data_IF_502935545548
#
_entry.id   IF_502935545548
#
_cell.length_a   1.000
_cell.length_b   1.000
_cell.length_c   1.000
_cell.angle_alpha   90.00
_cell.angle_beta   90.00
_cell.angle_gamma   90.00
#
_symmetry.space_group_name_H-M   'P 1'
#
loop_
_entity.id
_entity.type
_entity.pdbx_description
1 polymer ?
#
# COMPACT_ATOMS: atom_id res chain seq x y z
N UNK A 1 -33.70 -41.71 -24.55
CA UNK A 1 -32.49 -42.03 -23.63
C UNK A 1 -32.64 -40.15 -23.52
N UNK A 2 -32.76 -40.24 -21.86
CA UNK A 2 -32.33 -38.93 -20.80
C UNK A 2 -31.48 -38.57 -20.62
N UNK A 3 -30.65 -38.01 -21.11
CA UNK A 3 -29.38 -37.23 -21.22
C UNK A 3 -29.48 -36.26 -19.70
N UNK A 4 -29.23 -36.87 -18.61
CA UNK A 4 -29.33 -35.73 -17.07
C UNK A 4 -27.56 -34.99 -17.29
N UNK A 5 -27.67 -33.86 -17.68
CA UNK A 5 -26.64 -32.77 -17.46
C UNK A 5 -26.53 -32.32 -15.87
N UNK A 6 -25.58 -32.94 -15.34
CA UNK A 6 -25.28 -32.63 -13.91
C UNK A 6 -24.50 -31.85 -14.24
N UNK A 7 -25.19 -30.61 -13.42
CA UNK A 7 -24.28 -28.64 -13.16
C UNK A 7 -23.63 -29.58 -11.86
N UNK A 8 -22.61 -28.92 -12.33
CA UNK A 8 -21.35 -28.71 -11.43
C UNK A 8 -21.55 -27.31 -10.62
N UNK A 9 -22.33 -27.57 -9.73
CA UNK A 9 -21.94 -26.32 -8.84
C UNK A 9 -20.37 -26.17 -7.88
N UNK A 10 -19.60 -25.42 -8.43
CA UNK A 10 -18.72 -25.21 -7.96
C UNK A 10 -18.80 -24.50 -6.66
N UNK A 11 -19.51 -24.90 -5.46
CA UNK A 11 -19.37 -24.72 -3.75
C UNK A 11 -17.68 -24.32 -4.15
N UNK A 12 -17.40 -22.90 -3.75
CA UNK A 12 -16.51 -23.21 -3.09
C UNK A 12 -16.60 -23.30 -1.87
N UNK A 13 -15.88 -24.55 -1.09
CA UNK A 13 -16.10 -25.15 0.23
C UNK A 13 -15.19 -24.22 0.79
N UNK A 14 -15.32 -22.72 1.45
CA UNK A 14 -14.21 -22.73 2.89
C UNK A 14 -14.46 -23.33 3.75
N UNK A 15 -12.97 -23.89 3.93
CA UNK A 15 -12.88 -24.92 5.29
C UNK A 15 -13.66 -24.61 6.78
N UNK A 16 -14.00 -24.93 7.35
CA UNK A 16 -14.83 -24.75 8.81
C UNK A 16 -13.79 -23.99 9.44
N UNK A 17 -12.42 -23.38 9.20
CA UNK A 17 -11.48 -22.77 9.72
C UNK A 17 -11.02 -21.47 9.09
N UNK A 18 -12.23 -21.21 8.44
CA UNK A 18 -11.69 -19.65 7.81
C UNK A 18 -11.28 -18.21 9.04
N UNK A 19 -10.60 -17.39 8.83
CA UNK A 19 -9.97 -16.76 9.40
C UNK A 19 -10.30 -15.36 9.19
N UNK A 20 -11.49 -14.48 9.50
CA UNK A 20 -12.04 -13.37 9.32
C UNK A 20 -11.36 -12.17 9.69
N UNK A 21 -10.86 -11.49 8.70
CA UNK A 21 -10.25 -10.58 9.39
C UNK A 21 -11.23 -9.18 9.82
N UNK A 22 -10.88 -8.33 10.90
CA UNK A 22 -12.14 -7.73 11.10
C UNK A 22 -12.08 -6.52 10.04
N UNK A 23 -13.59 -5.81 10.42
CA UNK A 23 -13.82 -4.94 9.88
C UNK A 23 -13.32 -3.52 9.59
N UNK A 24 -13.08 -3.04 8.25
CA UNK A 24 -12.68 -1.09 8.61
C UNK A 24 -13.40 -0.59 9.65
N UNK A 25 -12.75 0.74 10.01
CA UNK A 25 -13.04 1.28 10.94
C UNK A 25 -14.03 2.39 9.98
N UNK A 26 -13.71 3.09 8.95
CA UNK A 26 -14.50 3.68 8.35
C UNK A 26 -15.59 3.86 7.95
N UNK A 27 -16.45 4.68 7.58
CA UNK A 27 -17.92 4.99 7.56
C UNK A 27 -18.78 4.07 6.13
N UNK A 28 -17.64 3.48 5.26
CA UNK A 28 -17.89 2.63 3.96
C UNK A 28 -17.70 1.24 4.02
N UNK A 29 -18.46 0.05 3.85
CA UNK A 29 -18.21 -0.60 3.52
C UNK A 29 -17.18 -0.83 1.97
N UNK A 30 -16.30 -1.72 1.56
CA UNK A 30 -15.30 -1.57 0.27
C UNK A 30 -16.20 -2.32 -0.73
N UNK A 31 -15.92 -2.73 -2.41
CA UNK A 31 -15.42 -3.45 -3.20
C UNK A 31 -13.88 -4.02 -3.11
N UNK A 32 -13.64 -5.21 -3.71
CA UNK A 32 -12.41 -5.57 -4.33
C UNK A 32 -12.94 -6.16 -5.61
N UNK A 33 -11.77 -5.23 -6.72
CA UNK A 33 -11.60 -5.74 -8.07
C UNK A 33 -9.91 -5.79 -8.15
N UNK A 34 -9.92 -7.42 -8.54
CA UNK A 34 -8.70 -7.77 -8.50
C UNK A 34 -8.30 -7.75 -11.01
N UNK A 35 -7.01 -6.91 -10.58
CA UNK A 35 -6.75 -6.78 -12.59
C UNK A 35 -5.44 -6.51 -12.77
N UNK A 36 -5.21 -7.57 -14.51
CA UNK A 36 -4.48 -6.91 -14.76
C UNK A 36 -4.67 -6.23 -15.43
N UNK A 37 -3.23 -4.90 -15.44
CA UNK A 37 -2.69 -4.15 -16.51
C UNK A 37 -1.69 -4.22 -17.38
N UNK A 38 -2.38 -3.81 -18.52
CA UNK A 38 -0.81 -3.88 -19.55
C UNK A 38 -0.42 -2.85 -20.08
N UNK A 39 0.41 -1.96 -20.21
CA UNK A 39 1.13 -0.96 -20.49
C UNK A 39 1.74 -1.49 -22.11
N UNK A 40 1.06 -1.17 -22.95
CA UNK A 40 1.46 -1.83 -24.58
C UNK A 40 2.30 -0.71 -24.94
N UNK A 41 2.87 0.41 -24.41
CA UNK A 41 3.40 1.68 -24.66
C UNK A 41 4.72 1.50 -24.21
N UNK A 42 5.23 0.40 -23.63
CA UNK A 42 6.41 0.35 -22.98
C UNK A 42 6.83 -1.28 -22.53
N UNK A 43 8.27 -1.56 -23.20
CA UNK A 43 8.64 -3.04 -23.02
C UNK A 43 9.07 -3.10 -21.43
N UNK A 44 8.53 -4.07 -21.13
CA UNK A 44 8.92 -4.77 -19.50
C UNK A 44 10.30 -4.66 -19.43
N UNK A 45 11.13 -3.45 -18.12
CA UNK A 45 12.45 -3.21 -18.20
C UNK A 45 13.35 -4.44 -17.77
N UNK A 46 13.13 -5.41 -17.36
CA UNK A 46 13.34 -6.25 -16.31
C UNK A 46 13.50 -7.31 -17.43
N UNK A 47 12.22 -7.06 -18.84
CA UNK A 47 12.26 -8.47 -19.66
C UNK A 47 11.39 -8.12 -20.96
N UNK A 48 12.41 -8.20 -21.77
CA UNK A 48 12.48 -7.40 -22.79
C UNK A 48 11.43 -8.21 -23.77
N UNK A 49 11.17 -9.40 -23.56
CA UNK A 49 10.80 -10.22 -23.96
C UNK A 49 8.71 -9.89 -24.24
N UNK A 50 8.34 -8.77 -23.54
CA UNK A 50 6.77 -8.45 -23.09
C UNK A 50 6.64 -7.52 -22.91
N UNK A 51 5.83 -6.74 -22.93
CA UNK A 51 5.38 -5.18 -22.90
C UNK A 51 5.14 -5.41 -21.28
N UNK A 52 5.17 -4.11 -20.46
CA UNK A 52 5.30 -4.05 -19.08
C UNK A 52 3.72 -4.43 -19.13
N UNK A 53 3.67 -4.94 -17.91
CA UNK A 53 2.23 -5.68 -17.16
C UNK A 53 2.23 -5.84 -15.99
N UNK A 54 1.53 -5.54 -15.02
CA UNK A 54 1.04 -4.98 -13.14
C UNK A 54 -0.11 -5.77 -12.97
N UNK A 55 0.21 -6.70 -11.80
CA UNK A 55 -1.23 -6.45 -11.22
C UNK A 55 -1.95 -5.46 -10.15
N UNK A 56 -2.90 -5.38 -10.07
CA UNK A 56 -3.78 -4.75 -8.81
C UNK A 56 -4.95 -5.05 -8.28
N UNK A 57 -4.89 -4.63 -6.76
CA UNK A 57 -6.30 -5.26 -6.65
C UNK A 57 -6.78 -3.25 -5.68
N UNK A 58 -8.23 -3.40 -6.20
CA UNK A 58 -8.80 -2.06 -6.27
C UNK A 58 -10.10 -2.29 -5.11
N UNK A 59 -9.97 -0.82 -4.49
CA UNK A 59 -11.31 -1.08 -3.09
C UNK A 59 -11.70 -0.02 -3.53
N UNK A 60 -12.93 0.12 -3.63
CA UNK A 60 -13.98 1.13 -4.03
C UNK A 60 -14.81 1.13 -2.75
N UNK A 61 -14.84 2.73 -1.80
CA UNK A 61 -16.33 2.79 -1.28
C UNK A 61 -17.31 2.40 -1.44
N UNK A 62 -18.10 1.77 -0.35
CA UNK A 62 -19.76 1.32 -0.96
C UNK A 62 -20.28 2.16 0.40
N UNK A 63 -21.84 3.09 0.51
CA UNK A 63 -22.23 3.31 1.58
C UNK A 63 -22.74 1.57 2.01
N UNK A 64 -22.48 1.82 3.77
CA UNK A 64 -22.95 0.11 4.54
C UNK A 64 -24.63 -0.62 3.76
N UNK A 65 -25.29 0.50 3.75
CA UNK A 65 -26.74 0.17 4.14
C UNK A 65 -26.57 -0.27 2.16
N UNK A 66 -25.84 -0.09 1.17
CA UNK A 66 -25.92 -0.47 0.10
C UNK A 66 -25.16 -2.17 -0.02
N UNK A 67 -24.26 -2.43 1.35
CA UNK A 67 -23.12 -3.59 1.07
C UNK A 67 -23.78 -4.81 0.94
N UNK A 68 -24.02 -5.69 0.40
CA UNK A 68 -24.06 -7.59 0.26
C UNK A 68 -23.04 -7.84 0.26
N UNK A 69 -22.96 -8.17 1.56
CA UNK A 69 -21.64 -8.98 2.34
C UNK A 69 -20.91 -10.10 1.94
N UNK A 70 -19.81 -10.12 1.65
CA UNK A 70 -18.91 -11.68 1.03
C UNK A 70 -17.82 -12.15 1.74
N UNK A 71 -17.50 -13.16 2.07
CA UNK A 71 -16.06 -13.63 2.32
C UNK A 71 -15.51 -13.59 0.94
N UNK A 72 -14.27 -13.05 0.65
CA UNK A 72 -12.73 -13.30 -0.38
C UNK A 72 -11.81 -13.81 0.45
N UNK A 73 -10.88 -14.60 -0.68
CA UNK A 73 -9.65 -14.65 -0.40
C UNK A 73 -8.63 -13.70 -0.05
N UNK A 74 -7.83 -13.93 1.20
CA UNK A 74 -7.12 -12.52 1.33
C UNK A 74 -5.94 -12.76 0.05
N UNK A 75 -5.26 -13.72 0.16
CA UNK A 75 -4.51 -13.84 -0.65
C UNK A 75 -4.55 -15.02 -2.12
N UNK A 76 -4.25 -14.70 -3.07
CA UNK A 76 -4.36 -16.03 -4.20
C UNK A 76 -3.50 -17.41 -3.91
N UNK A 77 -4.08 -18.59 -3.74
CA UNK A 77 -3.23 -19.90 -3.91
C UNK A 77 -2.07 -19.79 -3.94
N UNK A 78 -1.11 -19.51 -4.88
CA UNK A 78 -0.06 -19.72 -5.28
C UNK A 78 0.95 -18.46 -4.69
N UNK A 79 0.38 -17.66 -4.47
CA UNK A 79 1.14 -16.12 -3.48
C UNK A 79 1.00 -16.74 -2.17
N UNK A 80 0.07 -17.32 -1.65
CA UNK A 80 0.30 -17.47 0.02
C UNK A 80 0.62 -18.72 0.09
N UNK A 81 1.11 -19.77 -0.64
CA UNK A 81 1.72 -21.00 -0.47
C UNK A 81 3.46 -20.74 -0.29
N UNK A 82 3.77 -19.37 -0.85
CA UNK A 82 4.92 -18.91 -1.58
C UNK A 82 5.86 -18.18 -0.32
N UNK A 83 4.24 -17.25 0.21
CA UNK A 83 4.48 -16.42 1.25
C UNK A 83 4.69 -17.07 2.14
N UNK A 84 4.01 -18.14 2.65
CA UNK A 84 4.21 -19.46 3.84
C UNK A 84 5.44 -19.75 3.91
N UNK A 85 6.00 -20.25 3.05
CA UNK A 85 7.35 -20.52 3.12
C UNK A 85 8.30 -19.74 3.28
N UNK A 86 8.25 -18.49 2.59
CA UNK A 86 9.50 -17.01 3.27
C UNK A 86 9.29 -17.15 4.63
N UNK A 87 7.52 -16.79 5.12
CA UNK A 87 7.48 -16.65 6.28
C UNK A 87 8.06 -17.76 7.46
N UNK A 88 8.39 -18.50 6.79
CA UNK A 88 8.55 -20.05 7.88
C UNK A 88 9.77 -20.02 8.63
N UNK A 89 10.53 -18.91 7.89
CA UNK A 89 11.92 -18.95 8.15
C UNK A 89 11.80 -17.80 9.77
N UNK A 90 10.78 -17.20 9.84
CA UNK A 90 10.37 -16.43 10.79
C UNK A 90 9.21 -16.81 12.32
N UNK A 91 8.84 -17.85 11.99
CA UNK A 91 7.69 -19.23 12.90
C UNK A 91 6.54 -18.98 12.13
N UNK A 92 6.52 -18.66 10.97
CA UNK A 92 4.90 -18.55 10.66
C UNK A 92 4.21 -19.99 10.07
N UNK A 93 3.46 -20.76 10.55
CA UNK A 93 3.13 -21.80 10.64
C UNK A 93 1.99 -21.47 8.79
N UNK A 94 2.66 -22.99 8.28
CA UNK A 94 2.33 -23.15 6.60
C UNK A 94 1.03 -23.34 6.88
N UNK A 95 0.59 -22.93 5.49
CA UNK A 95 -0.97 -23.06 4.94
C UNK A 95 -1.66 -22.20 5.82
N UNK A 96 -1.48 -21.34 6.59
CA UNK A 96 -1.86 -20.09 7.59
C UNK A 96 -2.98 -19.43 6.73
N UNK A 97 -2.12 -18.58 5.79
CA UNK A 97 -2.18 -17.37 4.59
C UNK A 97 -3.55 -17.87 3.66
N UNK A 98 -3.62 -18.87 3.19
CA UNK A 98 -5.08 -19.17 2.69
C UNK A 98 -6.09 -19.68 3.61
N UNK A 99 -6.10 -19.29 5.05
CA UNK A 99 -7.29 -19.53 6.10
C UNK A 99 -7.68 -18.09 6.05
N UNK A 100 -7.35 -16.60 5.60
CA UNK A 100 -7.51 -15.18 5.92
C UNK A 100 -8.60 -15.19 4.93
N UNK A 101 -9.54 -14.24 5.05
CA UNK A 101 -11.04 -13.80 4.29
C UNK A 101 -10.86 -12.78 4.62
N UNK A 102 -11.26 -11.51 3.62
CA UNK A 102 -11.48 -10.21 4.07
C UNK A 102 -12.86 -10.36 3.49
N UNK A 103 -13.78 -9.73 4.34
CA UNK A 103 -15.17 -9.10 4.31
C UNK A 103 -15.00 -8.02 3.30
N UNK A 104 -15.79 -8.17 1.86
CA UNK A 104 -15.96 -6.72 1.10
C UNK A 104 -17.61 -7.54 0.54
N UNK A 105 -17.74 -6.08 -0.32
CA UNK A 105 -19.08 -5.95 -0.90
C UNK A 105 -19.13 -6.79 -2.38
N UNK A 106 -20.33 -7.54 -2.51
CA UNK A 106 -20.19 -8.44 -3.65
C UNK A 106 -20.73 -7.35 -4.96
N UNK A 107 -21.12 -6.41 -4.98
CA UNK A 107 -21.33 -5.88 -5.92
C UNK A 107 -20.83 -4.97 -6.74
N UNK A 108 -19.65 -5.29 -7.33
CA UNK A 108 -19.25 -4.68 -8.45
C UNK A 108 -19.22 -3.44 -9.51
N UNK A 109 -19.06 -2.54 -8.78
CA UNK A 109 -19.18 -1.29 -9.48
C UNK A 109 -18.34 -1.43 -10.84
N UNK A 110 -18.64 -0.97 -12.35
CA UNK A 110 -17.90 -0.82 -13.47
C UNK A 110 -16.91 0.24 -13.36
N UNK A 111 -15.79 -0.96 -13.96
CA UNK A 111 -14.15 -0.45 -13.86
C UNK A 111 -14.15 0.78 -14.75
N UNK A 112 -13.78 2.07 -14.36
CA UNK A 112 -13.78 2.71 -15.01
C UNK A 112 -14.98 4.15 -14.36
N UNK A 113 -15.44 3.85 -13.56
CA UNK A 113 -16.38 4.65 -12.63
C UNK A 113 -15.49 5.43 -11.70
N UNK A 114 -14.72 6.45 -11.21
CA UNK A 114 -14.61 6.90 -10.20
C UNK A 114 -15.76 7.77 -9.30
N UNK A 115 -16.48 6.95 -8.75
CA UNK A 115 -17.88 7.39 -8.21
C UNK A 115 -18.86 6.43 -7.84
N UNK A 116 -19.37 6.67 -6.83
CA UNK A 116 -20.58 5.70 -6.28
C UNK A 116 -21.90 6.79 -7.38
N UNK A 117 -22.69 5.73 -7.50
CA UNK A 117 -23.98 6.26 -8.34
C UNK A 117 -23.50 6.94 -9.73
N UNK A 118 -22.48 7.24 -10.27
CA UNK A 118 -22.07 8.14 -11.39
C UNK A 118 -21.83 9.49 -11.65
N UNK A 119 -22.21 10.15 -10.10
CA UNK A 119 -22.00 11.75 -10.09
C UNK A 119 -21.07 12.08 -8.57
N UNK A 120 -20.67 10.92 -8.01
CA UNK A 120 -19.48 10.83 -7.01
C UNK A 120 -18.13 10.36 -7.04
N UNK A 121 -17.05 11.07 -7.33
CA UNK A 121 -15.81 10.50 -7.61
C UNK A 121 -14.70 10.72 -6.37
N UNK A 122 -14.59 9.24 -5.94
CA UNK A 122 -13.52 8.88 -4.97
C UNK A 122 -12.28 9.66 -5.22
N UNK A 123 -11.83 10.42 -4.28
CA UNK A 123 -10.48 10.81 -4.65
C UNK A 123 -9.03 9.42 -4.62
N UNK A 124 -8.49 9.39 -5.58
CA UNK A 124 -7.48 8.64 -5.56
C UNK A 124 -6.22 8.81 -4.93
N UNK A 125 -6.25 7.12 -4.14
CA UNK A 125 -4.81 6.84 -3.65
C UNK A 125 -4.14 5.71 -4.09
N UNK A 126 -3.24 5.58 -4.09
CA UNK A 126 -2.32 4.73 -4.95
C UNK A 126 -1.49 3.76 -4.04
N UNK A 127 -0.95 2.99 -3.78
CA UNK A 127 -0.17 2.21 -2.77
C UNK A 127 1.09 1.55 -3.36
N UNK A 128 2.38 1.63 -2.54
CA UNK A 128 3.44 0.32 -3.42
C UNK A 128 3.82 -0.23 -1.90
N UNK A 129 3.64 -1.52 -2.34
CA UNK A 129 4.46 -2.21 -1.18
C UNK A 129 6.03 -1.92 -0.73
N UNK A 130 6.25 -2.34 0.10
CA UNK A 130 8.35 -2.85 0.21
C UNK A 130 8.49 -3.75 -0.77
N UNK A 131 10.29 -3.34 -0.85
CA UNK A 131 10.72 -4.55 -1.81
C UNK A 131 10.57 -5.98 -1.29
N UNK A 132 10.77 -6.77 -2.52
CA UNK A 132 9.87 -8.23 -2.59
C UNK A 132 8.67 -8.43 -1.54
N UNK A 133 7.95 -7.74 -1.40
CA UNK A 133 6.35 -7.92 -0.92
C UNK A 133 5.35 -7.73 -1.37
N UNK A 134 4.54 -8.67 -1.96
CA UNK A 134 3.18 -9.13 -2.57
C UNK A 134 2.55 -7.60 -1.92
N UNK A 135 1.74 -7.12 -2.93
CA UNK A 135 0.38 -6.21 -2.87
C UNK A 135 -0.78 -6.28 -1.89
N UNK A 136 -0.68 -8.05 -1.94
CA UNK A 136 -1.45 -8.67 -0.59
C UNK A 136 -1.71 -8.68 0.44
N UNK A 137 -0.08 -8.70 0.67
CA UNK A 137 0.27 -8.15 2.41
C UNK A 137 -0.30 -6.82 2.96
N UNK A 138 -1.08 -6.10 2.11
CA UNK A 138 -1.23 -4.80 2.31
C UNK A 138 -3.37 -4.48 1.99
N UNK A 139 -3.79 -6.03 1.73
CA UNK A 139 -4.95 -5.43 1.61
C UNK A 139 -5.78 -4.96 2.35
N UNK A 140 -5.62 -5.48 3.54
CA UNK A 140 -6.50 -4.80 5.41
C UNK A 140 -6.36 -3.23 5.42
N UNK A 141 -4.97 -2.77 4.85
CA UNK A 141 -4.48 -1.39 5.19
C UNK A 141 -5.50 -0.98 4.33
N UNK A 142 -5.45 -1.01 3.27
CA UNK A 142 -6.06 -0.66 1.81
C UNK A 142 -7.22 -0.50 2.00
N UNK A 143 -8.34 -1.51 2.19
CA UNK A 143 -9.66 -1.68 2.58
C UNK A 143 -9.49 -0.58 3.81
N UNK A 144 -8.91 -0.71 4.77
CA UNK A 144 -9.45 0.44 6.01
C UNK A 144 -9.16 2.14 5.05
N UNK A 145 -8.17 2.27 4.52
CA UNK A 145 -8.05 3.52 3.91
C UNK A 145 -9.39 3.70 3.09
N UNK A 146 -9.78 3.04 2.25
CA UNK A 146 -10.97 2.51 1.14
C UNK A 146 -12.17 3.03 1.92
N UNK A 147 -12.28 2.52 3.00
CA UNK A 147 -13.42 2.65 3.86
C UNK A 147 -13.65 4.31 4.29
N UNK A 148 -12.57 5.04 4.28
CA UNK A 148 -12.86 6.33 5.10
C UNK A 148 -13.04 7.28 3.66
N UNK A 149 -13.41 6.76 2.45
CA UNK A 149 -13.98 7.88 1.34
C UNK A 149 -13.32 7.52 0.10
N UNK A 150 -11.69 7.05 -0.30
CA UNK A 150 -11.01 6.78 -1.07
C UNK A 150 -11.22 5.68 -2.28
N UNK A 151 -10.96 5.90 -3.35
CA UNK A 151 -10.71 5.25 -4.00
C UNK A 151 -9.39 4.13 -3.58
N UNK A 152 -8.84 2.99 -3.34
CA UNK A 152 -7.35 2.83 -3.29
C UNK A 152 -6.82 1.60 -4.00
N UNK A 153 -6.18 1.81 -4.87
CA UNK A 153 -4.97 0.92 -5.94
C UNK A 153 -3.88 0.52 -5.22
N UNK A 154 -3.63 -0.58 -4.79
CA UNK A 154 -2.28 -1.50 -4.62
C UNK A 154 -1.64 -1.92 -5.68
N UNK A 155 -0.77 -1.71 -5.97
CA UNK A 155 0.08 -2.02 -7.34
C UNK A 155 1.39 -3.15 -6.35
N UNK A 156 1.64 -4.52 -7.23
CA UNK A 156 2.67 -5.44 -7.58
C UNK A 156 2.93 -4.75 -9.35
N UNK A 157 4.87 -4.89 -8.78
CA UNK A 157 5.76 -4.33 -9.68
C UNK A 157 6.29 -5.72 -10.01
N UNK A 158 6.08 -6.23 -11.27
CA UNK A 158 6.75 -7.56 -10.70
C UNK A 158 7.96 -7.34 -11.69
N UNK A 159 8.94 -8.67 -10.86
CA UNK A 159 10.69 -9.06 -10.92
C UNK A 159 11.14 -8.03 -9.97
N UNK A 160 10.46 -7.09 -9.30
CA UNK A 160 10.92 -6.33 -7.90
C UNK A 160 9.67 -7.17 -6.77
N UNK A 161 8.70 -7.35 -6.90
CA UNK A 161 7.79 -7.92 -6.15
C UNK A 161 8.01 -9.49 -6.05
N UNK A 162 7.93 -10.07 -4.91
CA UNK A 162 8.73 -11.22 -4.74
C UNK A 162 7.62 -12.58 -5.58
N UNK A 163 6.26 -12.65 -5.55
CA UNK A 163 5.30 -13.67 -6.22
C UNK A 163 4.51 -12.50 -6.88
N UNK A 164 4.22 -12.56 -7.70
CA UNK A 164 3.34 -12.21 -8.60
C UNK A 164 2.16 -13.25 -9.55
N UNK A 165 0.95 -13.50 -9.00
CA UNK A 165 -0.01 -14.54 -9.56
C UNK A 165 -1.05 -13.40 -11.07
N UNK A 166 -0.45 -14.09 -12.04
CA UNK A 166 -1.86 -13.28 -13.11
C UNK A 166 -2.47 -14.38 -13.20
N UNK A 167 -3.88 -13.40 -13.75
CA UNK A 167 -5.04 -14.30 -14.01
C UNK A 167 -4.98 -15.77 -14.49
N UNK A 168 -3.88 -15.55 -16.05
CA UNK A 168 -3.28 -16.66 -17.05
C UNK A 168 -2.95 -18.26 -16.35
N UNK A 169 -3.01 -18.28 -15.35
CA UNK A 169 -1.63 -18.71 -14.10
C UNK A 169 -0.12 -18.26 -14.39
N UNK A 170 0.25 -17.43 -15.13
CA UNK A 170 1.30 -17.18 -14.97
C UNK A 170 1.91 -16.80 -13.42
N UNK A 171 2.97 -16.87 -13.18
CA UNK A 171 3.89 -16.32 -12.37
C UNK A 171 5.14 -15.95 -12.24
N UNK A 172 5.42 -14.29 -11.80
CA UNK A 172 6.53 -13.94 -11.91
C UNK A 172 7.60 -13.84 -10.59
N UNK A 173 8.69 -14.50 -10.43
CA UNK A 173 8.95 -14.14 -8.99
C UNK A 173 10.16 -13.23 -9.48
N UNK A 174 10.16 -11.94 -7.84
CA UNK A 174 10.99 -11.05 -7.75
C UNK A 174 12.33 -11.00 -7.74
N UNK A 175 12.99 -10.35 -6.75
CA UNK A 175 14.74 -10.78 -7.15
C UNK A 175 15.54 -9.90 -8.13
N UNK A 176 14.90 -9.00 -8.86
CA UNK A 176 15.60 -8.17 -10.26
C UNK A 176 16.11 -6.91 -9.72
N UNK A 177 15.27 -6.11 -8.49
CA UNK A 177 15.77 -5.61 -7.88
C UNK A 177 16.83 -5.68 -6.51
N UNK A 178 18.03 -5.66 -6.11
CA UNK A 178 18.47 -6.41 -4.94
C UNK A 178 19.65 -4.92 -4.76
N UNK A 179 19.94 -5.29 -3.15
CA UNK A 179 21.13 -4.43 -2.65
C UNK A 179 22.14 -4.67 -3.76
N UNK A 180 22.81 -3.81 -4.32
CA UNK A 180 24.41 -4.07 -4.51
C UNK A 180 25.16 -4.86 -4.38
N UNK A 181 25.81 -5.88 -5.07
CA UNK A 181 26.58 -6.63 -4.57
C UNK A 181 27.81 -5.46 -4.26
N UNK A 182 28.75 -5.88 -3.23
CA UNK A 182 29.68 -5.21 -2.76
C UNK A 182 29.76 -3.48 -2.55
N UNK A 183 28.99 -3.39 -2.95
CA UNK A 183 28.89 -1.84 -2.40
C UNK A 183 29.06 -0.66 -3.30
N UNK A 184 29.46 -1.24 -4.55
CA UNK A 184 29.27 -0.59 -5.50
C UNK A 184 28.06 -0.67 -6.61
N UNK A 185 27.77 0.60 -6.76
CA UNK A 185 26.29 1.03 -7.75
C UNK A 185 24.93 1.17 -7.02
N UNK A 186 24.53 2.14 -6.75
CA UNK A 186 23.07 2.13 -6.08
C UNK A 186 21.96 2.26 -7.01
N UNK A 187 22.74 1.47 -8.62
CA UNK A 187 21.45 1.31 -9.99
C UNK A 187 20.39 0.91 -9.78
N UNK A 188 20.72 -0.33 -8.77
CA UNK A 188 19.37 -0.96 -8.83
C UNK A 188 18.13 -0.38 -8.24
N UNK A 189 18.21 0.12 -6.80
CA UNK A 189 16.97 0.69 -5.98
C UNK A 189 16.51 2.16 -6.96
N UNK A 190 17.78 2.83 -7.71
CA UNK A 190 16.82 3.89 -8.25
C UNK A 190 16.25 3.40 -9.36
N UNK A 191 17.03 2.22 -10.18
CA UNK A 191 16.16 1.81 -10.92
C UNK A 191 14.77 1.15 -11.21
N UNK A 192 14.61 0.59 -9.94
CA UNK A 192 13.42 -0.07 -9.48
C UNK A 192 12.45 1.00 -9.03
N UNK A 193 12.95 1.97 -8.37
CA UNK A 193 11.91 3.23 -7.98
C UNK A 193 11.65 4.02 -8.89
N UNK A 194 12.20 4.06 -9.99
CA UNK A 194 12.03 4.65 -11.19
C UNK A 194 11.09 3.71 -11.98
N UNK A 195 10.60 2.78 -12.33
CA UNK A 195 9.91 1.30 -12.67
C UNK A 195 8.82 1.50 -11.83
N UNK A 196 8.92 1.87 -10.73
CA UNK A 196 8.00 1.45 -9.72
C UNK A 196 6.60 3.06 -9.50
N UNK A 197 7.34 4.39 -10.44
CA UNK A 197 6.87 5.80 -10.41
C UNK A 197 6.16 5.79 -12.31
N UNK A 198 6.89 4.89 -12.73
CA UNK A 198 5.71 4.89 -14.40
C UNK A 198 5.13 3.86 -14.24
N UNK A 199 4.60 2.44 -13.19
CA UNK A 199 3.71 2.02 -13.05
C UNK A 199 2.86 2.91 -12.16
N UNK A 200 3.16 3.67 -11.51
CA UNK A 200 1.91 4.64 -10.52
C UNK A 200 1.20 5.69 -11.94
N UNK A 201 2.50 6.29 -12.50
CA UNK A 201 2.31 7.09 -13.76
C UNK A 201 1.03 6.58 -14.73
N UNK A 202 1.05 5.41 -15.66
CA UNK A 202 0.65 4.52 -16.14
C UNK A 202 -0.73 3.56 -15.20
N UNK A 203 -1.10 3.87 -13.99
CA UNK A 203 -2.48 3.81 -13.42
C UNK A 203 -3.39 4.92 -13.86
N UNK A 204 -2.75 6.11 -13.38
CA UNK A 204 -3.12 7.55 -13.57
C UNK A 204 -3.46 7.38 -14.79
N UNK A 205 -2.85 7.62 -15.97
CA UNK A 205 -2.83 7.93 -17.44
C UNK A 205 -4.52 6.47 -17.61
N UNK A 206 -4.10 5.66 -17.23
CA UNK A 206 -5.26 4.57 -17.81
C UNK A 206 -6.70 4.75 -16.60
N UNK A 207 -6.59 5.45 -15.70
CA UNK A 207 -7.97 6.08 -15.46
C UNK A 207 -8.56 7.62 -15.82
N UNK A 208 -7.25 7.67 -16.60
CA UNK A 208 -7.97 9.20 -17.44
C UNK A 208 -7.60 10.76 -16.68
N UNK A 209 -6.73 10.33 -15.24
CA UNK A 209 -6.33 11.46 -14.96
C UNK A 209 -5.40 12.36 -15.01
N UNK A 210 -5.65 13.88 -15.34
CA UNK A 210 -5.28 14.57 -16.23
C UNK A 210 -4.48 15.60 -16.02
N UNK A 211 -3.28 16.12 -15.95
CA UNK A 211 -2.87 17.43 -15.03
C UNK A 211 -3.60 18.52 -15.08
N UNK A 212 -4.09 18.52 -16.51
CA UNK A 212 -4.70 19.43 -16.59
C UNK A 212 -6.03 19.79 -16.23
N UNK A 213 -7.07 18.43 -15.84
CA UNK A 213 -8.28 18.81 -15.26
C UNK A 213 -8.44 18.86 -13.81
N UNK A 214 -7.20 19.59 -12.98
CA UNK A 214 -7.39 19.93 -11.69
C UNK A 214 -7.67 18.37 -10.78
N UNK A 215 -7.80 17.23 -11.33
CA UNK A 215 -8.13 15.88 -10.64
C UNK A 215 -6.74 15.79 -10.09
N UNK A 216 -5.94 15.46 -9.02
CA UNK A 216 -5.29 15.20 -8.14
C UNK A 216 -5.45 13.58 -7.19
N UNK A 217 -4.24 12.92 -7.49
CA UNK A 217 -4.06 11.62 -6.24
C UNK A 217 -3.14 11.67 -5.72
N UNK A 218 -3.33 10.88 -4.89
CA UNK A 218 -2.18 10.89 -3.44
C UNK A 218 -1.61 9.22 -4.04
N UNK A 219 -0.48 9.03 -3.25
CA UNK A 219 0.56 8.11 -3.05
C UNK A 219 1.04 7.77 -1.85
N UNK A 220 0.70 6.66 -1.33
CA UNK A 220 1.64 6.36 -0.43
C UNK A 220 2.41 4.76 -0.44
N UNK A 221 2.76 4.19 0.34
CA UNK A 221 3.65 3.19 0.24
C UNK A 221 4.77 2.35 1.89
N UNK A 222 4.92 1.55 1.96
CA UNK A 222 5.93 1.16 2.69
C UNK A 222 7.47 0.65 2.77
N UNK A 223 8.45 0.81 3.25
CA UNK A 223 9.52 0.52 3.12
C UNK A 223 9.86 0.84 2.05
N UNK A 224 10.07 0.19 0.79
CA UNK A 224 10.65 0.56 -0.33
C UNK A 224 9.49 1.48 -1.48
N UNK A 225 8.31 1.17 -0.86
CA UNK A 225 7.09 1.21 -1.59
C UNK A 225 6.91 3.07 -1.17
N UNK A 226 7.38 3.39 0.19
CA UNK A 226 7.28 4.73 0.67
C UNK A 226 8.49 5.45 -0.04
N UNK A 227 9.54 5.35 -0.48
CA UNK A 227 10.44 5.79 -1.53
C UNK A 227 10.37 5.70 -2.66
N UNK A 228 9.41 5.03 -3.06
CA UNK A 228 8.37 4.99 -4.52
C UNK A 228 7.62 6.41 -4.63
N UNK A 229 6.97 6.31 -3.62
CA UNK A 229 5.96 7.28 -3.24
C UNK A 229 6.60 8.84 -3.77
N UNK A 230 7.54 9.06 -2.86
CA UNK A 230 8.64 10.28 -3.25
C UNK A 230 9.17 10.42 -4.84
N UNK A 231 9.44 9.30 -5.11
CA UNK A 231 10.04 9.28 -6.60
C UNK A 231 8.79 9.49 -7.83
N UNK A 232 7.50 9.18 -7.22
CA UNK A 232 6.29 9.04 -8.09
C UNK A 232 6.15 10.51 -8.06
N UNK A 233 5.94 11.47 -6.62
CA UNK A 233 5.76 12.30 -6.72
C UNK A 233 6.63 13.48 -7.37
N UNK A 234 8.28 13.52 -7.57
CA UNK A 234 9.22 14.29 -8.23
C UNK A 234 8.43 13.89 -9.75
N UNK A 235 8.73 13.29 -9.85
CA UNK A 235 8.55 12.83 -11.72
C UNK A 235 7.12 13.18 -12.13
N UNK A 236 5.85 13.06 -11.47
CA UNK A 236 4.40 12.85 -11.56
C UNK A 236 3.73 14.03 -10.72
N UNK A 237 3.61 15.68 -11.37
CA UNK A 237 2.96 16.57 -10.84
C UNK A 237 1.02 16.38 -10.68
N UNK A 238 0.86 14.70 -10.94
CA UNK A 238 -0.69 14.62 -10.77
C UNK A 238 -0.87 14.05 -9.19
N UNK A 239 0.53 13.65 -8.52
CA UNK A 239 0.38 13.49 -7.20
C UNK A 239 0.60 14.48 -6.72
N UNK A 240 -0.61 15.05 -5.47
CA UNK A 240 -0.63 16.22 -4.65
C UNK A 240 -0.34 15.43 -3.51
N UNK A 241 -0.33 14.62 -2.69
CA UNK A 241 0.29 14.48 -1.58
C UNK A 241 0.70 12.84 -1.55
N UNK A 242 1.92 12.79 -0.84
CA UNK A 242 2.70 11.56 -0.42
C UNK A 242 2.68 10.83 1.02
N UNK A 243 2.64 9.46 1.25
CA UNK A 243 3.16 9.41 2.61
C UNK A 243 4.23 8.15 2.37
N UNK A 244 5.57 8.07 3.50
CA UNK A 244 6.60 7.39 3.48
C UNK A 244 6.19 6.50 4.64
N UNK A 245 5.90 4.96 4.67
CA UNK A 245 5.40 4.38 6.44
C UNK A 245 7.16 3.53 6.07
N UNK A 246 7.88 4.17 6.69
CA UNK A 246 9.04 3.53 7.31
C UNK A 246 10.38 3.14 6.48
N UNK A 247 10.10 3.80 4.86
CA UNK A 247 11.12 3.42 4.49
C UNK A 247 12.07 4.13 3.93
N UNK A 248 13.05 3.62 4.22
CA UNK A 248 14.84 4.28 3.72
C UNK A 248 14.01 5.20 2.05
N UNK A 249 14.88 6.23 1.96
CA UNK A 249 15.02 7.09 0.71
C UNK A 249 16.23 6.85 -0.08
N UNK A 250 15.94 7.15 -1.04
CA UNK A 250 16.92 6.98 -2.31
C UNK A 250 16.70 7.87 -3.36
N UNK A 251 17.95 7.85 -4.36
CA UNK A 251 17.95 8.53 -5.60
C UNK A 251 17.48 9.98 -5.38
N UNK A 252 17.01 10.33 -6.57
CA UNK A 252 17.14 12.21 -6.61
C UNK A 252 16.34 12.98 -5.76
N UNK A 253 15.62 12.12 -5.17
CA UNK A 253 14.56 12.65 -3.87
C UNK A 253 15.36 12.99 -2.82
N UNK A 254 16.95 12.96 -2.40
CA UNK A 254 17.57 13.45 -1.13
C UNK A 254 17.76 15.27 -1.59
N UNK A 255 18.13 15.25 -2.93
CA UNK A 255 18.89 16.49 -3.15
C UNK A 255 18.05 17.34 -4.06
N UNK A 256 16.72 16.98 -4.37
CA UNK A 256 15.94 17.76 -5.21
C UNK A 256 14.48 17.48 -4.98
N UNK A 257 14.30 18.89 -4.29
CA UNK A 257 12.78 18.91 -3.74
C UNK A 257 11.42 18.95 -4.30
N UNK A 258 10.61 18.31 -3.76
CA UNK A 258 9.20 18.30 -4.34
C UNK A 258 8.49 19.52 -4.70
N UNK A 259 7.24 19.43 -5.96
CA UNK A 259 6.91 20.64 -5.83
C UNK A 259 7.24 21.17 -6.81
N UNK A 260 6.06 21.79 -7.59
CA UNK A 260 6.52 23.18 -8.51
C UNK A 260 5.74 24.61 -7.99
N UNK A 261 6.10 26.11 -8.76
CA UNK A 261 4.78 26.75 -8.66
C UNK A 261 3.45 26.26 -9.25
N UNK A 262 3.37 25.57 -10.45
CA UNK A 262 2.03 24.64 -10.58
C UNK A 262 1.16 24.05 -9.96
N UNK A 263 2.19 22.88 -9.16
CA UNK A 263 1.82 22.40 -8.36
C UNK A 263 2.45 21.87 -7.54
N UNK A 264 2.15 22.62 -6.25
CA UNK A 264 2.55 22.53 -4.79
C UNK A 264 2.23 21.10 -4.54
N UNK A 265 2.79 20.19 -3.72
CA UNK A 265 3.24 18.72 -2.95
C UNK A 265 3.29 18.77 -1.59
N UNK A 266 3.22 17.84 -1.14
CA UNK A 266 2.63 17.95 0.80
C UNK A 266 3.59 16.06 0.80
N UNK A 267 3.68 16.36 1.73
CA UNK A 267 4.30 14.91 2.13
C UNK A 267 4.96 14.37 3.71
N UNK A 268 4.25 13.40 3.79
CA UNK A 268 5.27 13.03 5.52
C UNK A 268 5.29 11.81 5.44
N UNK A 269 6.37 11.58 6.49
CA UNK A 269 7.13 10.10 7.10
C UNK A 269 6.46 9.83 8.28
N UNK A 270 6.03 8.50 8.18
CA UNK A 270 6.13 7.47 8.94
C UNK A 270 6.91 6.49 9.69
N UNK A 271 7.92 6.67 10.78
CA UNK A 271 8.73 5.76 11.54
C UNK A 271 8.67 5.18 12.04
N UNK A 272 8.72 3.96 12.26
CA UNK A 272 8.84 2.55 13.64
C UNK A 272 9.64 3.69 14.86
N UNK A 273 9.71 3.05 15.77
CA UNK A 273 10.34 3.40 17.30
C UNK A 273 11.66 4.40 17.24
N UNK A 274 11.83 5.07 17.27
CA UNK A 274 13.06 5.64 16.80
C UNK A 274 13.69 6.04 15.39
N UNK A 275 12.93 5.48 14.19
CA UNK A 275 13.57 6.01 13.09
C UNK A 275 12.83 7.75 12.31
N UNK A 276 13.56 8.61 12.51
CA UNK A 276 12.98 10.00 12.04
C UNK A 276 14.85 10.51 11.13
N UNK A 277 14.27 11.79 11.11
CA UNK A 277 14.89 12.79 10.41
C UNK A 277 15.90 13.29 11.33
N UNK A 278 16.44 12.55 12.42
CA UNK A 278 17.03 12.91 13.40
C UNK A 278 17.98 11.80 13.48
N UNK A 279 17.67 10.68 13.05
CA UNK A 279 18.29 9.42 13.41
C UNK A 279 19.52 9.61 12.60
N UNK A 280 21.01 8.58 13.58
CA UNK A 280 21.91 8.52 13.05
C UNK A 280 21.97 7.32 12.14
N UNK A 281 20.99 6.21 12.46
CA UNK A 281 21.15 5.13 11.85
C UNK A 281 20.53 5.23 10.06
N UNK A 282 20.08 6.05 9.90
CA UNK A 282 19.47 6.46 8.47
C UNK A 282 19.67 7.92 8.10
N UNK A 283 20.69 8.28 7.56
CA UNK A 283 20.66 9.54 7.27
C UNK A 283 19.46 9.74 6.48
N UNK A 284 19.03 9.08 5.16
CA UNK A 284 18.10 9.47 3.78
C UNK A 284 17.22 9.99 4.67
N UNK A 285 16.68 9.78 5.61
CA UNK A 285 15.36 11.03 6.12
C UNK A 285 16.01 12.50 6.20
N UNK A 286 16.98 12.58 6.70
CA UNK A 286 17.45 13.96 7.21
C UNK A 286 17.88 14.49 6.25
N UNK A 287 18.01 13.90 4.81
CA UNK A 287 18.75 14.04 3.68
C UNK A 287 17.33 14.89 2.98
N UNK A 288 16.49 13.89 2.84
CA UNK A 288 15.29 14.34 2.13
C UNK A 288 14.29 15.37 2.89
N UNK A 289 14.22 14.97 3.95
CA UNK A 289 13.73 15.91 4.82
C UNK A 289 14.35 18.00 4.58
N UNK A 290 15.51 17.63 4.39
CA UNK A 290 16.35 18.98 4.33
C UNK A 290 15.98 19.30 2.92
N UNK A 291 15.41 18.50 1.89
CA UNK A 291 15.44 18.55 0.54
C UNK A 291 13.69 19.42 0.82
N UNK A 292 12.86 18.58 1.18
CA UNK A 292 11.26 18.75 1.43
C UNK A 292 11.75 20.72 2.05
N UNK A 293 12.68 20.97 3.51
CA UNK A 293 12.56 22.43 3.68
C UNK A 293 12.56 23.26 2.97
N UNK A 294 13.98 22.43 2.00
CA UNK A 294 14.45 23.83 1.13
C UNK A 294 13.19 24.51 0.22
N UNK A 295 12.19 23.76 -0.30
CA UNK A 295 10.89 24.28 -1.70
C UNK A 295 10.11 25.03 -0.73
N UNK A 296 9.95 26.25 -1.34
CA UNK A 296 8.47 27.24 -1.38
C UNK A 296 7.21 26.28 -2.20
N UNK A 297 7.26 25.09 -2.56
CA UNK A 297 6.53 24.21 -3.25
C UNK A 297 5.46 23.09 -2.52
N UNK A 298 6.53 22.79 -1.39
CA UNK A 298 6.10 21.89 -0.77
C UNK A 298 5.37 22.35 0.84
N UNK A 299 4.07 22.34 0.46
CA UNK A 299 3.25 23.44 1.48
C UNK A 299 2.93 22.91 2.55
N UNK A 300 2.57 21.88 2.83
CA UNK A 300 2.76 20.55 3.65
C UNK A 300 4.20 19.55 4.07
N UNK A 301 4.27 19.30 5.49
CA UNK A 301 4.89 18.42 5.64
C UNK A 301 4.74 18.30 6.74
N UNK A 302 4.62 17.07 7.10
CA UNK A 302 4.98 16.30 8.84
C UNK A 302 5.77 14.96 8.91
N UNK A 303 5.99 14.63 10.16
CA UNK A 303 7.14 13.57 10.65
C UNK A 303 6.35 13.08 12.10
N UNK A 304 6.72 12.06 11.67
CA UNK A 304 5.35 11.20 13.00
C UNK A 304 6.60 9.71 13.17
N UNK A 305 6.17 9.49 14.46
CA UNK A 305 6.93 8.10 14.77
C UNK A 305 5.77 7.81 15.72
N UNK A 306 5.62 6.25 15.63
CA UNK A 306 4.52 5.25 16.74
C UNK A 306 5.59 4.76 17.77
N UNK A 307 5.35 4.60 19.05
CA UNK A 307 6.11 4.18 19.63
C UNK A 307 5.72 2.30 19.85
N UNK A 308 6.80 1.72 20.18
CA UNK A 308 7.10 0.12 20.02
C UNK A 308 6.54 -0.50 18.30
N UNK A 309 6.28 0.56 17.33
CA UNK A 309 6.32 0.21 16.18
C UNK A 309 8.02 -0.08 16.07
N UNK A 310 7.98 -1.51 15.22
CA UNK A 310 9.31 -1.53 14.27
C UNK A 310 8.34 -1.78 12.40
N UNK A 311 9.54 -1.90 11.82
CA UNK A 311 9.37 -2.03 10.10
C UNK A 311 8.18 -2.75 9.73
N UNK A 312 7.80 -3.87 10.02
CA UNK A 312 6.69 -4.33 9.67
C UNK A 312 5.76 -3.99 10.56
N UNK A 313 5.40 -3.18 11.48
CA UNK A 313 4.11 -2.70 11.81
C UNK A 313 3.26 -2.39 10.55
N UNK A 314 3.49 -1.76 9.71
CA UNK A 314 3.05 -1.45 8.72
C UNK A 314 2.58 -1.88 7.77
N UNK A 315 2.73 -3.31 7.69
CA UNK A 315 2.39 -3.89 6.56
C UNK A 315 1.31 -5.06 7.38
N UNK A 316 0.42 -5.61 6.70
CA UNK A 316 -0.91 -6.74 7.22
C UNK A 316 -0.77 -7.82 7.87
N UNK A 317 0.88 -8.06 8.02
CA UNK A 317 1.34 -9.13 8.98
C UNK A 317 1.02 -9.32 10.26
N UNK A 318 1.26 -7.81 10.84
CA UNK A 318 1.10 -7.27 12.37
C UNK A 318 -0.17 -7.55 12.63
N UNK A 319 -1.38 -7.39 11.80
CA UNK A 319 -2.71 -7.63 12.17
C UNK A 319 -3.24 -9.22 12.17
N UNK A 320 -2.22 -9.65 11.07
CA UNK A 320 -2.42 -11.14 10.64
C UNK A 320 -2.24 -12.10 12.08
N UNK A 321 -0.85 -12.04 12.51
CA UNK A 321 -0.51 -12.47 13.78
C UNK A 321 -1.60 -12.54 14.48
N UNK A 322 -2.06 -11.37 15.15
CA UNK A 322 -2.50 -10.95 16.70
C UNK A 322 -4.34 -11.63 16.29
N UNK A 323 -4.79 -11.55 14.66
CA UNK A 323 -6.14 -12.51 14.54
C UNK A 323 -6.23 -14.02 14.29
N UNK A 324 -4.77 -14.28 13.93
CA UNK A 324 -4.33 -15.79 14.22
C UNK A 324 -4.47 -16.31 15.70
N UNK A 325 -3.96 -15.51 16.45
CA UNK A 325 -4.00 -15.53 17.85
C UNK A 325 -2.19 -16.07 18.29
N UNK A 326 -1.30 -16.22 17.20
CA UNK A 326 -0.27 -16.96 17.01
C UNK A 326 0.69 -15.72 17.37
N UNK A 327 0.89 -14.49 17.69
CA UNK A 327 1.77 -13.52 17.82
C UNK A 327 2.85 -14.20 18.70
N UNK A 328 2.55 -14.77 20.16
CA UNK A 328 3.63 -15.77 20.85
C UNK A 328 4.15 -16.66 20.43
N UNK A 329 4.15 -17.36 19.45
CA UNK A 329 4.44 -18.41 18.54
C UNK A 329 5.64 -18.21 17.41
N UNK A 330 5.87 -16.80 17.09
CA UNK A 330 6.58 -15.92 16.40
C UNK A 330 8.04 -15.86 17.13
N UNK A 331 8.83 -15.43 16.16
CA UNK A 331 10.46 -15.37 17.36
C UNK A 331 10.34 -14.56 18.14
N UNK A 332 11.06 -14.42 19.43
CA UNK A 332 11.02 -12.95 19.75
C UNK A 332 11.89 -11.83 18.70
N UNK A 333 12.78 -12.45 17.94
CA UNK A 333 13.43 -11.15 17.16
C UNK A 333 12.26 -11.22 16.08
N UNK A 334 11.51 -11.55 15.18
CA UNK A 334 9.74 -11.18 14.37
C UNK A 334 8.68 -10.29 15.65
N UNK A 335 8.77 -10.37 17.01
CA UNK A 335 8.22 -10.26 17.17
C UNK A 335 8.62 -8.44 17.79
N UNK A 336 10.08 -8.54 18.19
CA UNK A 336 10.78 -7.17 18.68
C UNK A 336 11.03 -5.87 16.95
N UNK A 337 11.49 -6.52 16.32
CA UNK A 337 11.87 -6.51 14.93
C UNK A 337 11.30 -6.20 13.95
N UNK A 338 10.65 -7.24 13.27
CA UNK A 338 9.80 -7.27 12.25
C UNK A 338 8.29 -6.69 12.48
N UNK A 339 7.72 -7.56 13.20
CA UNK A 339 6.06 -6.77 13.60
C UNK A 339 6.19 -5.87 14.69
N UNK A 340 6.88 -5.61 15.66
CA UNK A 340 6.77 -4.53 16.93
C UNK A 340 5.66 -5.50 17.61
N UNK A 341 6.08 -4.56 18.88
CA UNK A 341 5.17 -4.84 20.42
C UNK A 341 3.89 -4.36 20.51
N UNK A 342 3.77 -3.05 19.81
CA UNK A 342 2.44 -2.54 19.27
C UNK A 342 1.23 -3.51 18.55
N UNK A 343 0.21 -4.05 19.18
CA UNK A 343 -0.85 -4.63 18.49
C UNK A 343 -1.35 -4.12 17.06
N UNK A 344 -1.59 -4.89 16.25
CA UNK A 344 -1.59 -4.71 15.02
C UNK A 344 -3.14 -3.99 15.16
N UNK A 345 -4.29 -4.45 15.36
CA UNK A 345 -5.31 -3.99 15.12
C UNK A 345 -5.51 -2.21 15.36
N UNK A 346 -4.25 -1.96 16.43
CA UNK A 346 -4.39 -0.30 17.02
C UNK A 346 -3.06 0.33 16.17
N UNK A 347 -2.19 -0.36 15.65
CA UNK A 347 -1.27 0.51 14.31
C UNK A 347 -2.71 0.88 13.04
N UNK A 348 -3.54 -0.23 12.83
CA UNK A 348 -4.67 0.22 11.75
C UNK A 348 -5.75 1.60 12.55
N UNK A 349 -6.18 1.16 13.69
CA UNK A 349 -6.81 2.62 13.92
C UNK A 349 -5.95 3.80 13.96
N UNK A 350 -4.83 4.07 14.19
CA UNK A 350 -3.94 4.94 14.18
C UNK A 350 -3.73 5.54 12.67
N UNK A 351 -3.38 4.64 11.72
CA UNK A 351 -2.85 4.46 10.13
C UNK A 351 -4.60 5.18 9.57
N UNK A 352 -5.45 4.25 9.68
CA UNK A 352 -6.86 4.76 9.38
C UNK A 352 -7.30 5.65 9.82
N UNK A 353 -7.03 6.34 10.63
CA UNK A 353 -7.18 7.94 11.60
C UNK A 353 -6.29 9.10 10.62
N UNK A 354 -5.27 9.14 10.21
CA UNK A 354 -4.03 9.84 10.23
C UNK A 354 -4.08 9.99 8.88
N UNK A 355 -3.84 8.50 8.25
CA UNK A 355 -3.37 8.95 6.64
C UNK A 355 -4.71 9.76 5.61
N UNK A 356 -5.84 9.28 5.94
CA UNK A 356 -7.35 9.87 5.42
C UNK A 356 -7.61 11.46 5.82
N UNK A 357 -7.26 12.02 6.99
CA UNK A 357 -6.88 12.91 7.31
C UNK A 357 -5.68 13.89 6.36
N UNK A 358 -4.47 13.31 6.16
CA UNK A 358 -3.42 13.77 5.74
C UNK A 358 -3.68 14.53 4.26
N UNK A 359 -4.64 12.88 3.70
CA UNK A 359 -5.08 13.29 2.10
C UNK A 359 -5.91 14.68 2.05
N UNK A 360 -6.84 14.23 3.19
CA UNK A 360 -8.40 15.09 2.83
C UNK A 360 -7.87 16.63 2.92
N UNK A 361 -7.10 16.78 3.73
CA UNK A 361 -6.39 18.44 3.91
C UNK A 361 -5.75 18.26 2.48
N UNK A 362 -4.75 17.56 1.84
CA UNK A 362 -3.98 17.77 1.01
C UNK A 362 -4.71 18.38 -0.37
N UNK A 363 -5.96 17.31 -0.27
CA UNK A 363 -6.43 16.95 -1.50
C UNK A 363 -7.63 18.46 -1.44
N UNK A 364 -7.47 19.35 -0.47
CA UNK A 364 -8.88 20.49 -0.39
C UNK A 364 -10.04 19.88 -0.20
N UNK A 365 -9.94 18.68 0.36
CA UNK A 365 -11.53 18.26 0.90
C UNK A 365 -11.70 18.53 2.00
N UNK A 366 -11.17 19.09 3.60
CA UNK A 366 -10.62 19.21 4.60
C UNK A 366 -10.09 20.59 4.88
N UNK A 367 -10.61 21.24 5.41
CA UNK A 367 -10.44 22.67 6.06
C UNK A 367 -8.65 22.84 6.53
N UNK A 368 -8.80 21.39 7.68
CA UNK A 368 -7.86 21.05 8.84
C UNK A 368 -7.00 19.78 8.61
N UNK A 369 -5.96 19.74 8.96
CA UNK A 369 -5.80 17.78 8.94
C UNK A 369 -5.69 18.10 10.73
N UNK A 370 -7.03 18.27 11.26
CA UNK A 370 -7.36 18.12 12.93
C UNK A 370 -6.34 17.26 13.67
N UNK A 371 -6.04 15.59 12.80
CA UNK A 371 -5.03 14.67 14.07
C UNK A 371 -3.79 15.41 13.95
N UNK A 372 -3.25 15.89 13.10
CA UNK A 372 -1.83 16.16 12.70
C UNK A 372 -1.33 17.71 13.26
N UNK A 373 -1.89 18.23 14.05
CA UNK A 373 -1.84 19.71 14.53
C UNK A 373 -1.03 19.52 16.33
N UNK A 374 -1.50 18.47 17.12
CA UNK A 374 -1.38 18.56 18.40
C UNK A 374 -0.99 16.98 18.96
N UNK A 375 -0.72 16.92 19.57
CA UNK A 375 -0.58 14.90 20.48
C UNK A 375 -1.96 15.26 20.67
N UNK A 376 -2.45 13.73 19.92
CA UNK A 376 -3.95 13.41 20.23
C UNK A 376 -3.78 12.83 21.70
N UNK A 377 -4.28 12.66 22.64
CA UNK A 377 -5.13 11.85 23.77
C UNK A 377 -5.53 10.35 23.30
N UNK A 378 -5.93 10.28 22.12
CA UNK A 378 -6.75 9.17 22.09
C UNK A 378 -5.63 8.14 20.78
N UNK A 379 -4.46 8.80 20.78
CA UNK A 379 -3.20 7.90 20.29
C UNK A 379 -2.02 7.95 20.76
N UNK A 380 -1.61 8.11 21.91
CA UNK A 380 -0.71 8.55 23.12
C UNK A 380 0.74 7.66 22.52
N UNK A 381 0.64 6.91 21.49
CA UNK A 381 1.53 6.16 20.92
C UNK A 381 2.42 6.93 19.65
N UNK A 382 1.37 7.98 19.00
CA UNK A 382 1.61 8.82 17.91
C UNK A 382 2.47 9.92 18.32
N UNK A 383 4.02 10.03 18.06
CA UNK A 383 4.40 11.22 18.32
C UNK A 383 5.05 12.22 16.93
N UNK A 384 4.46 13.57 16.97
CA UNK A 384 4.54 14.31 16.04
C UNK A 384 6.19 14.45 16.32
N UNK A 385 6.63 14.71 15.24
CA UNK A 385 8.02 15.00 15.54
C UNK A 385 8.45 16.69 14.83
N UNK A 386 8.05 16.99 14.15
CA UNK A 386 8.17 18.14 12.78
C UNK A 386 6.75 18.20 11.96
#
# INVERSE_FOLDING_TARGET
MLVWSILLTCATAFAQDAIVLPRSTGPYATTLAIEEWVDSSRIDPFNSSHARRIMLSRFDPVPVSRCNFEQVQYMANVTAAAEDEILGDYGWPKGLLNRFVLEVCKDKYPVGSVGGNGTEKWPLALFSGGLNTTRLFYSHLAQEIASHGFTVITIDHPYDTDVVEFPNGNVIFGGSVAPPANGSEPTSYDFGLEVRAQDASFVLDRLGVGAEAGEKAVMFGHSFGGAASATALLNDIRFRAGINLDGKMFGPVLNTSLGTPMSPQAFALWGSEGHNSSSSSDLSWSLFWNSLSSSAYVDYKKEFTITNAAHGSYWDLNILVDVAGIRGNVSEDTQLYLIGPIPGPRVWEILGRYIPSFFWYNLGLEVEDEVSKCPNSEFPEVKILN
#
